data_IF_495710008125
#
_entry.id   IF_495710008125
#
_cell.length_a   1.000
_cell.length_b   1.000
_cell.length_c   1.000
_cell.angle_alpha   90.00
_cell.angle_beta   90.00
_cell.angle_gamma   90.00
#
_symmetry.space_group_name_H-M   'P 1'
#
loop_
_entity.id
_entity.type
_entity.pdbx_description
1 polymer ?
#
# COMPACT_ATOMS: atom_id res chain seq x y z
N UNK A 1 22.23 35.12 -52.11
CA UNK A 1 21.23 34.54 -51.82
C UNK A 1 21.33 34.00 -50.28
N UNK A 2 20.71 34.47 -49.32
CA UNK A 2 20.98 33.77 -47.94
C UNK A 2 19.73 33.23 -47.47
N UNK A 3 19.18 32.17 -47.34
CA UNK A 3 18.00 31.60 -46.60
C UNK A 3 18.47 31.30 -45.44
N UNK A 4 17.51 31.98 -44.61
CA UNK A 4 17.42 32.28 -42.93
C UNK A 4 16.61 30.72 -42.86
N UNK A 5 17.07 29.74 -42.01
CA UNK A 5 16.20 28.61 -41.71
C UNK A 5 15.72 29.71 -40.24
N UNK A 6 14.23 29.56 -39.89
CA UNK A 6 13.76 29.91 -39.06
C UNK A 6 13.80 28.76 -37.88
N UNK A 7 14.33 28.64 -36.77
CA UNK A 7 14.15 27.53 -36.17
C UNK A 7 12.62 27.57 -34.93
N UNK A 8 11.67 26.70 -35.68
CA UNK A 8 10.87 26.93 -34.49
C UNK A 8 10.81 26.11 -33.26
N UNK A 9 10.92 26.59 -32.35
CA UNK A 9 11.18 26.57 -30.89
C UNK A 9 9.82 25.75 -29.85
N UNK A 10 9.38 24.30 -30.22
CA UNK A 10 8.10 23.72 -29.74
C UNK A 10 8.16 23.83 -28.39
N UNK A 11 7.60 24.91 -27.68
CA UNK A 11 7.04 25.34 -26.25
C UNK A 11 6.34 23.77 -26.02
N UNK A 12 6.55 22.70 -25.56
CA UNK A 12 5.62 22.11 -24.32
C UNK A 12 5.32 22.60 -23.84
N UNK A 13 4.30 23.04 -23.36
CA UNK A 13 2.85 23.45 -22.54
C UNK A 13 3.13 22.07 -21.58
N UNK A 14 3.43 22.46 -21.08
CA UNK A 14 3.30 21.68 -19.67
C UNK A 14 1.82 22.17 -18.90
N UNK A 15 0.94 21.19 -18.98
CA UNK A 15 -0.20 21.57 -18.11
C UNK A 15 -0.02 21.69 -16.87
N UNK A 16 -0.85 22.45 -15.83
CA UNK A 16 -1.16 22.42 -14.44
C UNK A 16 -0.87 21.36 -13.97
N UNK A 17 0.71 20.82 -13.24
CA UNK A 17 0.56 19.71 -12.66
C UNK A 17 -0.17 19.76 -11.29
N UNK A 18 -0.93 18.98 -11.40
CA UNK A 18 -1.81 18.74 -9.91
C UNK A 18 -1.06 18.42 -8.79
N UNK A 19 -1.31 19.06 -8.10
CA UNK A 19 -0.38 19.71 -6.85
C UNK A 19 -1.34 18.14 -5.63
N UNK A 20 -0.69 16.88 -5.43
CA UNK A 20 -1.80 16.01 -4.66
C UNK A 20 -0.75 15.59 -3.07
N UNK A 21 -1.26 15.40 -2.29
CA UNK A 21 -0.71 15.59 -1.05
C UNK A 21 -0.63 14.05 -0.54
N UNK A 22 0.42 13.65 -0.23
CA UNK A 22 0.91 12.10 0.18
C UNK A 22 0.70 12.34 2.11
N UNK A 23 0.42 11.72 2.49
CA UNK A 23 0.53 11.34 4.14
C UNK A 23 1.21 10.24 4.19
N UNK A 24 1.98 10.35 5.28
CA UNK A 24 3.02 9.29 5.25
C UNK A 24 3.19 8.72 6.87
N UNK A 25 2.79 7.49 7.67
CA UNK A 25 2.66 6.80 8.92
C UNK A 25 4.31 6.75 8.75
N UNK A 26 4.82 7.88 10.22
CA UNK A 26 5.96 7.20 10.91
C UNK A 26 6.19 6.68 11.95
N UNK A 27 6.30 5.05 11.82
CA UNK A 27 6.13 4.15 13.04
C UNK A 27 6.43 4.44 14.62
N UNK A 28 8.24 5.15 14.23
CA UNK A 28 9.12 4.90 15.37
C UNK A 28 8.91 6.60 15.53
N UNK A 29 8.50 7.65 15.04
CA UNK A 29 8.43 8.90 15.10
C UNK A 29 6.90 9.49 15.91
N UNK A 30 5.76 8.17 16.09
CA UNK A 30 4.16 8.44 16.47
C UNK A 30 3.78 9.79 16.33
N UNK A 31 4.40 9.85 14.49
CA UNK A 31 3.52 11.33 13.60
C UNK A 31 3.25 10.95 12.19
N UNK A 32 2.40 11.69 11.89
CA UNK A 32 2.17 11.84 10.53
C UNK A 32 2.77 13.18 9.72
N UNK A 33 3.61 12.20 8.04
CA UNK A 33 4.31 13.59 7.59
C UNK A 33 3.10 13.60 6.47
N UNK A 34 3.28 14.95 5.98
CA UNK A 34 2.48 15.53 4.39
C UNK A 34 3.47 16.19 3.47
N UNK A 35 3.33 16.25 2.59
CA UNK A 35 3.84 15.60 1.58
C UNK A 35 3.11 16.14 0.49
N UNK A 36 3.75 17.80 0.15
CA UNK A 36 3.59 17.91 -1.28
C UNK A 36 3.82 17.21 -2.69
N UNK A 37 3.33 16.89 -3.56
CA UNK A 37 3.51 15.75 -4.57
C UNK A 37 4.67 16.76 -5.56
N UNK A 38 3.81 17.83 -5.64
CA UNK A 38 4.67 18.52 -6.72
C UNK A 38 5.76 19.04 -6.50
N UNK A 39 6.35 19.61 -5.48
CA UNK A 39 7.20 20.13 -4.84
C UNK A 39 8.03 18.96 -4.43
N UNK A 40 8.03 17.64 -3.86
CA UNK A 40 8.54 16.96 -2.98
C UNK A 40 8.87 17.30 -1.81
N UNK A 41 8.43 17.84 -0.92
CA UNK A 41 8.39 18.35 -0.18
C UNK A 41 8.10 18.23 1.06
N UNK A 42 8.05 18.03 2.20
CA UNK A 42 7.28 17.94 3.72
C UNK A 42 7.46 19.55 3.88
N UNK A 43 5.37 19.08 3.92
CA UNK A 43 4.84 20.64 3.97
C UNK A 43 4.59 20.45 5.98
N UNK A 44 4.41 19.51 6.64
CA UNK A 44 4.10 19.78 7.98
C UNK A 44 4.27 18.30 8.28
N UNK A 45 4.74 17.86 9.74
CA UNK A 45 4.39 16.62 10.31
C UNK A 45 3.86 16.84 11.51
N UNK A 46 2.62 16.31 11.96
CA UNK A 46 2.00 15.82 12.89
C UNK A 46 1.80 15.04 13.68
N UNK A 47 1.83 15.48 15.00
CA UNK A 47 2.13 13.92 16.36
C UNK A 47 0.71 12.78 16.00
N UNK A 48 0.43 11.99 16.24
CA UNK A 48 -0.75 10.91 15.70
C UNK A 48 -0.30 9.83 17.03
N UNK A 49 -1.20 8.84 17.35
CA UNK A 49 -1.20 7.55 17.98
C UNK A 49 0.36 6.69 18.12
N UNK A 50 0.14 5.69 18.88
CA UNK A 50 1.53 5.26 18.97
C UNK A 50 1.85 4.23 17.53
N UNK A 51 2.99 3.83 17.74
CA UNK A 51 3.55 3.12 16.67
C UNK A 51 2.21 2.72 15.21
N UNK A 52 2.09 4.24 14.89
CA UNK A 52 1.24 4.80 13.39
C UNK A 52 1.75 3.56 11.95
N UNK A 53 1.06 2.75 11.71
CA UNK A 53 1.40 1.85 10.37
C UNK A 53 0.35 2.06 9.39
N UNK A 54 -0.97 0.83 9.22
CA UNK A 54 -1.29 1.05 8.46
C UNK A 54 -2.48 2.51 7.83
N UNK A 55 -2.19 3.14 6.84
CA UNK A 55 -3.31 4.01 6.53
C UNK A 55 -3.80 4.24 5.18
N UNK A 56 -4.66 4.88 5.23
CA UNK A 56 -5.54 4.92 4.03
C UNK A 56 -6.35 6.28 4.30
N UNK A 57 -7.25 6.63 2.99
CA UNK A 57 -7.76 7.79 3.15
C UNK A 57 -9.08 7.68 2.62
N UNK A 58 -9.95 8.16 3.05
CA UNK A 58 -11.90 8.73 2.59
C UNK A 58 -11.36 8.73 1.51
N UNK A 59 -12.77 8.24 -0.05
CA UNK A 59 -12.87 8.59 -1.41
C UNK A 59 -13.66 9.97 -1.91
N UNK A 60 -13.51 10.95 -0.60
CA UNK A 60 -13.73 12.35 -1.03
C UNK A 60 -12.49 12.81 -0.35
N UNK A 61 -11.55 12.32 0.21
CA UNK A 61 -10.30 12.92 0.54
C UNK A 61 -10.28 14.15 1.71
N UNK A 62 -11.59 13.49 2.54
CA UNK A 62 -11.65 14.69 3.76
C UNK A 62 -10.82 13.79 5.40
N UNK A 63 -11.02 12.46 5.08
CA UNK A 63 -10.47 12.24 6.23
C UNK A 63 -9.25 10.96 6.19
N UNK A 64 -8.42 10.88 6.63
CA UNK A 64 -7.42 9.78 6.27
C UNK A 64 -7.10 8.88 7.89
N UNK A 65 -7.45 7.65 7.68
CA UNK A 65 -7.20 6.79 8.76
C UNK A 65 -6.37 6.08 8.94
N UNK A 66 -5.59 5.88 10.35
CA UNK A 66 -4.40 5.44 10.44
C UNK A 66 -4.29 4.72 11.60
N UNK A 67 -3.67 3.53 11.86
CA UNK A 67 -3.82 2.66 13.10
C UNK A 67 -2.74 2.83 13.67
N UNK A 68 -3.09 3.40 14.86
CA UNK A 68 -1.69 3.85 16.04
C UNK A 68 -2.48 2.11 16.35
N UNK A 69 -1.32 1.32 16.80
CA UNK A 69 -1.24 0.03 16.76
C UNK A 69 -1.04 -0.15 18.37
N UNK A 70 -0.13 0.55 18.80
CA UNK A 70 0.23 0.79 20.44
C UNK A 70 -0.98 1.33 21.16
N UNK A 71 -1.90 1.80 20.73
CA UNK A 71 -3.27 2.53 21.09
C UNK A 71 -4.44 1.76 21.01
N UNK A 72 -4.26 0.32 20.20
CA UNK A 72 -5.99 -0.72 19.89
C UNK A 72 -6.71 0.23 18.95
N UNK A 73 -6.15 1.22 18.23
CA UNK A 73 -7.71 1.80 17.42
C UNK A 73 -7.23 2.29 15.84
N UNK A 74 -8.32 3.04 15.30
CA UNK A 74 -7.60 3.44 14.00
C UNK A 74 -8.05 5.31 14.20
N UNK A 75 -7.01 5.88 14.21
CA UNK A 75 -7.26 7.53 14.12
C UNK A 75 -8.23 7.86 13.02
N UNK A 76 -9.01 9.10 13.14
CA UNK A 76 -9.31 9.72 12.18
C UNK A 76 -8.61 10.49 12.22
N UNK A 77 -8.34 11.34 10.99
CA UNK A 77 -8.00 12.80 10.83
C UNK A 77 -8.15 13.83 9.59
N UNK A 78 -9.03 14.75 10.32
CA UNK A 78 -9.12 15.57 9.36
C UNK A 78 -8.16 15.87 8.70
N UNK A 79 -8.38 15.89 7.22
CA UNK A 79 -7.22 16.71 5.73
C UNK A 79 -7.10 18.43 5.83
N UNK A 80 -7.80 18.79 6.40
CA UNK A 80 -8.10 20.50 6.44
C UNK A 80 -7.34 20.96 7.82
N UNK A 81 -7.68 20.23 8.29
CA UNK A 81 -7.48 21.20 9.90
C UNK A 81 -5.74 20.12 10.52
N UNK A 82 -5.72 18.95 9.99
CA UNK A 82 -4.43 17.82 10.56
C UNK A 82 -4.76 17.36 11.68
N UNK A 83 -5.85 17.30 12.45
CA UNK A 83 -6.39 17.33 13.16
C UNK A 83 -6.58 15.92 13.60
N UNK A 84 -6.34 15.29 14.84
CA UNK A 84 -7.24 13.87 15.10
C UNK A 84 -8.63 14.22 15.35
N UNK A 85 -9.77 13.48 14.95
CA UNK A 85 -10.88 14.37 15.16
C UNK A 85 -11.67 13.14 15.81
N UNK A 86 -11.14 11.59 16.39
CA UNK A 86 -11.75 10.90 16.54
C UNK A 86 -10.92 9.63 16.61
N UNK A 87 -12.14 8.33 16.43
CA UNK A 87 -11.29 7.13 16.38
C UNK A 87 -11.89 6.27 15.53
N UNK A 88 -12.03 5.01 15.70
CA UNK A 88 -13.22 3.78 15.44
C UNK A 88 -12.79 2.88 16.37
N UNK A 89 -13.25 1.89 16.59
CA UNK A 89 -12.81 0.45 17.58
C UNK A 89 -12.05 -0.07 16.55
N UNK A 90 -11.07 -0.43 17.39
CA UNK A 90 -10.32 -2.01 16.82
C UNK A 90 -9.98 -3.11 17.81
N UNK A 91 -9.64 -4.27 17.54
CA UNK A 91 -8.86 -5.27 18.40
C UNK A 91 -7.41 -5.09 18.40
N UNK A 92 -7.13 -5.09 20.00
CA UNK A 92 -5.53 -5.17 19.88
C UNK A 92 -4.76 -5.81 18.59
N UNK A 93 -3.37 -4.36 18.35
CA UNK A 93 -2.50 -4.64 17.26
C UNK A 93 -2.91 -4.43 15.82
N UNK A 94 -3.64 -3.18 16.11
CA UNK A 94 -4.22 -3.04 14.18
C UNK A 94 -3.38 -3.04 13.08
N UNK A 95 -3.26 -3.94 12.04
CA UNK A 95 -1.88 -3.55 11.50
C UNK A 95 -2.49 -3.08 9.96
N UNK A 96 -3.31 -3.58 9.46
CA UNK A 96 -3.18 -2.93 7.84
C UNK A 96 -4.63 -3.45 7.57
N UNK A 97 -5.35 -2.17 7.29
CA UNK A 97 -6.66 -1.93 6.73
C UNK A 97 -6.89 -1.97 6.01
N UNK A 98 -7.94 -1.71 4.70
CA UNK A 98 -8.87 -1.69 3.16
C UNK A 98 -10.09 -1.04 3.58
N UNK A 99 -10.54 -0.03 2.90
CA UNK A 99 -12.00 0.66 2.82
C UNK A 99 -12.70 -0.16 1.92
N UNK A 100 -14.21 -0.73 2.15
CA UNK A 100 -14.60 -0.45 1.15
C UNK A 100 -14.93 0.01 -0.14
N UNK A 101 -15.38 -0.18 -1.36
CA UNK A 101 -15.23 0.51 -2.52
C UNK A 101 -15.81 2.21 -2.44
N UNK A 102 -16.91 1.54 -1.53
CA UNK A 102 -18.05 3.04 -1.29
C UNK A 102 -17.77 3.66 0.20
N UNK A 103 -16.36 3.64 0.30
CA UNK A 103 -15.67 4.00 1.34
C UNK A 103 -16.67 3.89 3.05
N UNK A 104 -17.92 3.34 2.75
CA UNK A 104 -18.65 2.87 3.89
C UNK A 104 -18.05 2.02 5.38
N UNK A 105 -17.23 0.87 4.72
CA UNK A 105 -16.93 0.29 6.02
C UNK A 105 -15.07 0.28 5.84
N UNK A 106 -14.91 -0.42 6.80
CA UNK A 106 -13.58 -0.81 6.75
C UNK A 106 -12.93 -1.78 7.52
N UNK A 107 -12.25 -2.44 6.91
CA UNK A 107 -11.88 -4.38 6.87
C UNK A 107 -10.38 -4.04 7.96
N UNK A 108 -10.38 -3.98 9.01
CA UNK A 108 -8.57 -3.93 10.01
C UNK A 108 -8.44 -5.41 10.24
N UNK A 109 -7.08 -5.85 9.60
CA UNK A 109 -6.44 -7.03 10.38
C UNK A 109 -6.30 -6.84 12.17
N UNK A 110 -6.28 -7.32 13.11
CA UNK A 110 -5.96 -7.18 14.53
C UNK A 110 -4.86 -8.61 14.61
N UNK A 111 -3.48 -7.88 14.54
CA UNK A 111 -2.73 -9.50 14.83
C UNK A 111 -2.92 -10.04 16.49
N UNK A 112 -3.10 -9.85 17.31
CA UNK A 112 -2.84 -10.00 18.15
C UNK A 112 -4.04 -10.76 18.55
N UNK A 113 -5.11 -10.57 17.98
CA UNK A 113 -6.85 -11.63 18.59
C UNK A 113 -6.99 -12.42 17.41
N UNK A 114 -6.08 -12.87 16.01
CA UNK A 114 -6.33 -12.95 15.02
C UNK A 114 -7.59 -12.85 14.39
N UNK A 115 -7.96 -11.93 14.17
CA UNK A 115 -9.14 -11.18 13.60
C UNK A 115 -9.03 -10.27 12.50
N UNK A 116 -10.28 -10.62 11.80
CA UNK A 116 -10.55 -9.19 10.51
C UNK A 116 -11.70 -8.75 11.73
N UNK A 117 -11.52 -7.48 12.14
CA UNK A 117 -12.74 -6.48 12.39
C UNK A 117 -13.48 -5.76 11.16
N UNK A 118 -14.66 -5.63 11.37
CA UNK A 118 -15.50 -5.20 9.54
C UNK A 118 -16.10 -3.88 10.71
N UNK A 119 -15.93 -2.85 10.31
CA UNK A 119 -16.35 -1.42 11.11
C UNK A 119 -17.25 -0.63 10.12
N UNK A 120 -18.51 -0.28 10.73
CA UNK A 120 -19.38 0.77 9.91
C UNK A 120 -18.07 2.32 10.39
N UNK A 121 -18.27 3.10 9.23
CA UNK A 121 -17.60 4.53 9.47
C UNK A 121 -18.40 5.40 9.95
N UNK A 122 -19.36 5.39 9.63
CA UNK A 122 -20.82 6.78 10.09
C UNK A 122 -21.16 6.17 11.27
N UNK A 123 -21.23 5.01 11.62
CA UNK A 123 -21.98 4.65 13.01
C UNK A 123 -20.72 4.48 13.81
N UNK A 124 -19.37 4.15 13.61
CA UNK A 124 -18.74 3.52 14.41
C UNK A 124 -18.66 2.32 15.13
N UNK A 125 -19.43 1.55 14.77
CA UNK A 125 -19.91 0.17 15.02
C UNK A 125 -18.91 -0.80 14.70
N UNK A 126 -18.62 -1.83 15.66
CA UNK A 126 -18.10 -2.87 14.86
C UNK A 126 -19.24 -3.87 14.46
N UNK A 127 -19.12 -4.52 12.83
CA UNK A 127 -20.33 -5.33 12.22
C UNK A 127 -20.28 -6.49 12.38
N UNK A 128 -19.14 -6.89 12.75
CA UNK A 128 -18.33 -8.06 13.05
C UNK A 128 -16.92 -8.67 13.14
N UNK A 129 -16.78 -9.91 13.48
CA UNK A 129 -15.37 -9.93 14.12
C UNK A 129 -15.17 -11.44 13.56
N UNK A 130 -14.42 -11.47 12.17
CA UNK A 130 -13.88 -12.65 11.52
C UNK A 130 -12.84 -12.94 12.19
N UNK A 131 -12.92 -14.66 12.60
CA UNK A 131 -11.69 -15.39 13.08
C UNK A 131 -10.81 -15.76 11.71
N UNK A 132 -9.57 -15.53 11.62
CA UNK A 132 -8.56 -15.91 10.25
C UNK A 132 -7.33 -16.88 11.07
N UNK A 133 -6.03 -16.58 10.30
CA UNK A 133 -5.22 -17.60 10.99
C UNK A 133 -4.28 -16.57 11.74
N UNK A 134 -3.94 -16.96 12.37
CA UNK A 134 -2.54 -16.30 13.04
C UNK A 134 -1.81 -14.96 12.66
N UNK A 135 -1.65 -14.11 13.44
CA UNK A 135 -0.87 -13.28 13.20
C UNK A 135 -1.55 -12.52 11.52
N UNK A 136 -2.89 -12.29 11.82
CA UNK A 136 -3.16 -11.22 10.62
C UNK A 136 -2.58 -10.20 10.36
N UNK A 137 -2.19 -9.98 8.92
CA UNK A 137 -1.50 -8.42 8.65
C UNK A 137 -2.15 -7.84 7.56
N UNK A 138 -1.96 -8.20 6.00
CA UNK A 138 -2.11 -8.19 4.90
C UNK A 138 -3.81 -8.04 4.44
N UNK A 139 -4.37 -6.75 4.09
CA UNK A 139 -5.65 -6.71 3.46
C UNK A 139 -5.81 -6.29 2.06
N UNK A 140 -7.01 -6.52 1.57
CA UNK A 140 -6.71 -6.22 0.14
C UNK A 140 -8.60 -6.86 -0.21
N UNK A 141 -9.33 -5.77 -0.81
CA UNK A 141 -10.73 -5.62 -1.19
C UNK A 141 -10.34 -6.11 -2.76
N UNK A 142 -11.39 -6.47 -3.37
CA UNK A 142 -11.94 -6.90 -4.82
C UNK A 142 -12.63 -5.65 -5.34
N UNK A 143 -12.23 -5.11 -6.59
CA UNK A 143 -12.89 -4.07 -7.15
C UNK A 143 -14.34 -3.58 -7.01
N UNK A 144 -15.22 -5.05 -7.17
CA UNK A 144 -16.61 -4.94 -6.99
C UNK A 144 -17.43 -5.33 -5.90
N UNK A 145 -16.23 -5.09 -4.15
CA UNK A 145 -16.82 -4.99 -2.74
C UNK A 145 -16.86 -6.48 -2.16
N UNK A 146 -17.10 -7.58 -3.28
CA UNK A 146 -17.42 -8.56 -2.62
C UNK A 146 -16.51 -9.49 -2.03
N UNK A 147 -15.63 -9.56 -2.43
CA UNK A 147 -14.14 -10.33 -1.86
C UNK A 147 -12.93 -9.52 -1.26
N UNK A 148 -12.88 -9.83 0.23
CA UNK A 148 -11.76 -9.62 1.28
C UNK A 148 -11.14 -9.99 1.04
N UNK A 149 -9.54 -10.08 1.43
CA UNK A 149 -8.68 -11.00 1.15
C UNK A 149 -7.97 -10.57 2.90
N UNK A 150 -7.75 -11.64 3.70
CA UNK A 150 -6.46 -11.50 4.49
C UNK A 150 -5.28 -11.69 4.39
N UNK A 151 -4.55 -11.67 4.57
CA UNK A 151 -3.25 -12.71 4.72
C UNK A 151 -2.93 -12.53 6.69
N UNK A 152 -2.49 -14.26 6.76
CA UNK A 152 -2.11 -14.34 8.14
C UNK A 152 -0.61 -14.77 8.81
N UNK A 153 0.35 -14.12 8.98
CA UNK A 153 1.68 -14.17 8.75
C UNK A 153 2.21 -16.24 9.18
N UNK A 154 1.82 -16.02 10.20
CA UNK A 154 2.65 -17.50 11.22
C UNK A 154 1.90 -18.68 10.25
N UNK A 155 0.59 -18.96 9.97
CA UNK A 155 -0.39 -19.87 9.35
C UNK A 155 0.16 -19.57 7.92
N UNK A 156 0.78 -18.76 7.33
CA UNK A 156 0.91 -18.62 5.81
C UNK A 156 -0.06 -18.97 5.43
N UNK A 157 -1.30 -18.59 5.26
CA UNK A 157 -2.52 -18.34 4.54
C UNK A 157 -2.83 -16.83 4.10
N UNK A 158 -3.16 -17.24 2.88
CA UNK A 158 -4.57 -15.61 2.64
C UNK A 158 -6.02 -16.64 2.40
N UNK A 159 -6.78 -15.79 3.31
CA UNK A 159 -7.80 -15.96 3.73
C UNK A 159 -9.12 -15.36 2.91
N UNK A 160 -10.06 -15.85 2.13
CA UNK A 160 -10.68 -15.34 0.90
C UNK A 160 -12.21 -15.14 2.01
N UNK A 161 -12.93 -13.94 2.24
CA UNK A 161 -13.79 -13.31 2.96
C UNK A 161 -14.75 -12.83 2.09
N UNK A 162 -16.28 -13.62 1.96
CA UNK A 162 -17.36 -12.93 1.49
C UNK A 162 -17.54 -11.88 2.32
N UNK A 163 -18.10 -10.71 1.54
CA UNK A 163 -17.90 -9.24 2.63
C UNK A 163 -19.88 -9.17 2.79
N UNK A 164 -20.39 -10.10 1.99
CA UNK A 164 -21.99 -10.03 2.25
C UNK A 164 -22.46 -11.00 3.44
N UNK A 165 -21.90 -12.50 3.77
CA UNK A 165 -22.06 -13.16 4.31
C UNK A 165 -21.22 -13.28 6.06
N UNK A 166 -19.61 -12.00 5.60
CA UNK A 166 -18.98 -11.89 6.37
C UNK A 166 -18.32 -13.39 7.28
N UNK A 167 -17.73 -14.41 6.12
CA UNK A 167 -17.88 -15.25 6.53
C UNK A 167 -16.19 -15.99 5.67
N UNK A 168 -15.27 -16.46 6.24
CA UNK A 168 -14.01 -16.95 5.08
C UNK A 168 -14.74 -18.06 4.45
N UNK A 169 -14.59 -17.61 3.06
CA UNK A 169 -14.90 -18.44 2.26
C UNK A 169 -14.12 -19.82 1.84
N UNK A 170 -12.54 -19.44 1.44
CA UNK A 170 -11.58 -20.26 1.12
C UNK A 170 -10.35 -20.06 1.98
N UNK A 171 -9.41 -20.52 1.90
CA UNK A 171 -8.09 -20.24 2.46
C UNK A 171 -6.92 -21.39 1.57
N UNK A 172 -6.15 -20.41 1.08
CA UNK A 172 -5.07 -20.70 0.21
C UNK A 172 -3.43 -20.83 0.57
N UNK A 173 -2.64 -21.74 0.65
CA UNK A 173 -1.76 -21.63 1.44
C UNK A 173 -0.57 -21.07 0.39
N UNK A 174 -0.04 -20.07 1.32
CA UNK A 174 1.41 -18.90 0.47
C UNK A 174 2.34 -19.12 0.57
N UNK A 175 3.40 -18.59 0.14
CA UNK A 175 4.54 -18.40 0.99
C UNK A 175 4.73 -17.91 2.38
N UNK A 176 5.65 -18.51 3.23
CA UNK A 176 5.76 -18.30 4.59
C UNK A 176 5.69 -16.66 4.82
N UNK A 177 5.34 -16.10 5.50
CA UNK A 177 4.83 -14.44 5.84
C UNK A 177 4.48 -14.07 5.01
N UNK A 178 3.07 -14.15 4.61
CA UNK A 178 2.40 -13.37 3.74
C UNK A 178 2.09 -12.30 4.29
N UNK A 179 2.49 -10.73 3.92
CA UNK A 179 2.25 -9.23 4.33
C UNK A 179 1.00 -8.45 3.50
N UNK A 180 0.58 -8.48 2.49
CA UNK A 180 0.39 -7.58 1.44
C UNK A 180 -0.62 -8.32 0.68
N UNK A 181 -2.19 -8.21 0.28
CA UNK A 181 -3.04 -8.61 -0.64
C UNK A 181 -3.39 -7.47 -1.49
N UNK A 182 -3.16 -7.57 -2.56
CA UNK A 182 -3.48 -6.48 -3.47
C UNK A 182 -4.42 -7.10 -4.76
N UNK A 183 -5.36 -6.76 -5.00
CA UNK A 183 -6.32 -7.44 -6.47
C UNK A 183 -5.69 -6.24 -7.39
N UNK A 184 -5.89 -7.47 -8.65
CA UNK A 184 -5.58 -6.63 -10.29
C UNK A 184 -7.18 -5.43 -10.56
N UNK A 185 -6.93 -4.74 -11.04
CA UNK A 185 -8.10 -4.02 -11.31
C UNK A 185 -9.44 -4.19 -11.84
N UNK A 186 -9.26 -5.46 -12.73
CA UNK A 186 -10.40 -6.10 -13.26
C UNK A 186 -11.05 -7.31 -11.83
N UNK A 187 -9.99 -7.22 -11.02
CA UNK A 187 -10.93 -8.44 -9.74
C UNK A 187 -10.27 -9.48 -10.25
N UNK A 188 -9.85 -10.25 -10.84
CA UNK A 188 -9.91 -11.32 -11.60
C UNK A 188 -8.51 -12.46 -11.03
N UNK A 189 -7.56 -11.53 -9.89
CA UNK A 189 -6.41 -12.22 -9.24
C UNK A 189 -6.44 -11.26 -7.89
N UNK A 190 -5.78 -12.06 -7.05
CA UNK A 190 -5.03 -11.34 -5.74
C UNK A 190 -3.51 -11.41 -6.07
N UNK A 191 -2.65 -10.35 -5.79
CA UNK A 191 -1.27 -10.70 -5.54
C UNK A 191 -0.95 -10.68 -4.13
N UNK A 192 -0.19 -11.62 -3.45
CA UNK A 192 -0.27 -11.66 -1.89
C UNK A 192 1.38 -11.94 -2.21
N UNK A 193 1.85 -11.37 -1.25
CA UNK A 193 3.73 -10.77 -1.17
C UNK A 193 3.32 -11.54 0.17
N UNK A 194 5.00 -12.61 0.51
CA UNK A 194 5.64 -13.45 1.40
C UNK A 194 6.66 -13.09 1.65
N UNK A 195 6.79 -12.41 2.76
CA UNK A 195 8.13 -11.87 3.03
C UNK A 195 9.67 -12.61 3.29
N UNK A 196 9.17 -13.57 3.90
CA UNK A 196 10.23 -14.75 4.44
C UNK A 196 10.16 -15.44 3.03
N UNK A 197 9.11 -15.51 3.03
CA UNK A 197 9.28 -16.20 1.43
C UNK A 197 9.97 -16.53 0.21
N UNK A 198 10.08 -14.95 -0.09
CA UNK A 198 10.94 -14.11 -0.94
C UNK A 198 10.32 -13.98 -1.95
N UNK A 199 8.98 -14.17 -1.94
CA UNK A 199 7.93 -14.75 -3.51
C UNK A 199 7.03 -13.94 -2.97
N UNK A 200 6.04 -13.52 -4.77
CA UNK A 200 4.55 -13.25 -5.08
C UNK A 200 4.01 -14.44 -5.00
N UNK A 201 2.65 -14.76 -4.17
CA UNK A 201 2.21 -15.49 -4.93
C UNK A 201 0.65 -14.84 -5.70
N UNK A 202 0.50 -15.39 -7.37
CA UNK A 202 -0.49 -14.46 -8.12
C UNK A 202 -1.39 -15.59 -7.52
N UNK A 203 -3.04 -15.17 -7.38
CA UNK A 203 -4.30 -16.38 -7.01
C UNK A 203 -5.18 -15.56 -7.73
N UNK A 204 -5.93 -16.83 -8.74
CA UNK A 204 -6.76 -16.45 -9.87
C UNK A 204 -8.30 -16.30 -8.28
N UNK A 205 -8.93 -14.96 -8.41
CA UNK A 205 -9.29 -15.08 -8.08
C UNK A 205 -11.51 -15.93 -7.59
N UNK A 206 -11.36 -16.26 -8.60
CA UNK A 206 -12.80 -17.35 -8.86
C UNK A 206 -12.39 -18.61 -8.08
N UNK A 207 -11.10 -19.54 -8.75
CA UNK A 207 -10.93 -20.35 -8.70
C UNK A 207 -10.13 -20.55 -7.06
N UNK A 208 -9.61 -19.79 -6.88
CA UNK A 208 -8.96 -19.80 -5.37
C UNK A 208 -7.60 -20.71 -5.48
N UNK A 209 -6.99 -20.58 -6.84
CA UNK A 209 -5.76 -21.66 -7.28
C UNK A 209 -4.84 -20.25 -7.58
N UNK A 210 -3.53 -20.93 -7.20
CA UNK A 210 -1.98 -19.66 -7.15
C UNK A 210 -1.77 -20.55 -9.02
N UNK A 211 -1.84 -19.32 -9.30
CA UNK A 211 -1.44 -19.63 -10.99
C UNK A 211 -0.24 -19.25 -10.96
N UNK A 212 0.73 -18.50 -10.35
CA UNK A 212 1.81 -18.10 -10.62
C UNK A 212 2.34 -17.98 -9.45
N UNK A 213 3.75 -18.05 -8.86
CA UNK A 213 4.71 -17.69 -8.11
C UNK A 213 5.51 -16.85 -8.58
N UNK A 214 5.91 -15.75 -8.49
CA UNK A 214 6.75 -14.37 -8.71
C UNK A 214 8.04 -14.80 -8.05
N UNK A 215 9.48 -14.57 -8.28
CA UNK A 215 10.20 -15.15 -7.70
C UNK A 215 11.33 -14.04 -8.15
N UNK A 216 12.25 -13.08 -7.12
CA UNK A 216 13.14 -12.12 -7.07
C UNK A 216 14.50 -12.09 -7.12
N UNK A 217 15.29 -11.86 -8.00
CA UNK A 217 16.64 -12.10 -8.13
C UNK A 217 17.63 -10.97 -8.31
N UNK A 218 18.29 -10.72 -7.47
CA UNK A 218 19.02 -9.09 -7.30
C UNK A 218 20.79 -9.28 -7.98
N UNK A 219 21.08 -9.53 -8.98
CA UNK A 219 22.83 -9.99 -8.93
C UNK A 219 23.78 -9.15 -7.88
N UNK A 220 24.67 -10.24 -6.52
CA UNK A 220 24.84 -9.17 -5.47
C UNK A 220 24.17 -9.05 -4.38
N UNK A 221 22.91 -9.56 -4.45
CA UNK A 221 22.26 -9.41 -3.52
C UNK A 221 21.88 -11.27 -2.92
N UNK A 222 22.14 -11.45 -1.86
CA UNK A 222 21.29 -12.96 -1.16
C UNK A 222 20.02 -13.05 -0.91
N UNK A 223 19.49 -14.42 -1.60
CA UNK A 223 17.98 -14.19 -1.54
C UNK A 223 17.21 -13.75 -0.01
N UNK A 224 17.55 -14.30 0.85
CA UNK A 224 17.44 -13.65 2.29
C UNK A 224 16.98 -12.27 2.60
N UNK A 225 17.75 -11.45 1.47
CA UNK A 225 17.56 -9.90 1.76
C UNK A 225 16.48 -9.58 0.82
N UNK A 226 15.58 -10.30 -0.23
CA UNK A 226 14.66 -10.26 -1.38
C UNK A 226 13.47 -10.53 -0.10
N UNK A 227 12.79 -9.89 0.21
CA UNK A 227 11.54 -9.70 1.02
C UNK A 227 10.50 -9.29 1.05
N UNK A 228 9.61 -9.20 -0.48
CA UNK A 228 8.99 -8.82 -0.82
C UNK A 228 7.44 -8.18 0.11
N UNK A 229 7.33 -6.89 0.21
CA UNK A 229 5.94 -6.71 1.51
C UNK A 229 5.23 -6.06 0.20
N UNK A 230 4.60 -4.96 0.24
CA UNK A 230 3.85 -3.94 -0.28
C UNK A 230 3.62 -4.30 -1.87
N UNK A 231 2.46 -3.97 -2.40
CA UNK A 231 2.59 -4.45 -4.03
C UNK A 231 1.78 -3.37 -4.47
N UNK A 232 1.86 -2.92 -5.27
CA UNK A 232 0.83 -1.81 -5.92
C UNK A 232 0.50 -2.34 -8.04
N UNK A 233 -0.68 -2.34 -8.34
CA UNK A 233 -0.53 -2.59 -9.67
C UNK A 233 -1.77 -1.21 -9.97
N UNK A 234 -1.05 -1.36 -11.65
CA UNK A 234 -1.43 0.32 -12.47
C UNK A 234 -2.73 0.05 -12.60
N UNK A 235 -3.29 1.59 -12.08
CA UNK A 235 -4.92 0.81 -12.78
C UNK A 235 -4.96 0.48 -14.43
N UNK A 236 -4.01 0.77 -15.08
CA UNK A 236 -4.53 0.08 -16.60
C UNK A 236 -4.14 -1.93 -16.07
N UNK A 237 -3.99 -2.10 -15.64
CA UNK A 237 -3.36 -3.62 -14.80
C UNK A 237 -2.57 -3.59 -15.55
N UNK A 238 -1.20 -3.32 -16.15
CA UNK A 238 -0.26 -3.78 -17.04
C UNK A 238 1.13 -4.17 -16.47
N UNK A 239 1.25 -3.30 -15.24
CA UNK A 239 2.47 -3.06 -14.20
C UNK A 239 2.28 -3.48 -12.86
N UNK A 240 2.85 -4.08 -12.09
CA UNK A 240 2.77 -4.28 -10.91
C UNK A 240 3.86 -3.76 -10.04
N UNK A 241 4.11 -3.17 -8.81
CA UNK A 241 5.24 -2.76 -8.53
C UNK A 241 5.52 -3.48 -6.82
N UNK A 242 6.64 -3.95 -6.51
CA UNK A 242 6.94 -4.86 -5.44
C UNK A 242 7.92 -4.11 -4.59
N UNK A 243 7.16 -4.02 -3.61
CA UNK A 243 8.61 -3.13 -2.53
C UNK A 243 9.34 -4.55 -1.86
N UNK A 244 10.73 -4.70 -2.59
CA UNK A 244 11.55 -5.76 -1.78
C UNK A 244 12.62 -5.99 -0.86
N UNK A 245 11.70 -5.14 0.67
CA UNK A 245 12.20 -4.79 1.67
C UNK A 245 13.95 -4.48 2.02
N UNK A 246 14.66 -5.03 2.72
CA UNK A 246 15.91 -5.21 2.95
C UNK A 246 17.17 -5.16 1.41
N UNK A 247 16.37 -5.31 0.82
CA UNK A 247 17.17 -5.34 -0.82
C UNK A 247 16.76 -3.84 -0.83
N UNK A 248 16.09 -3.18 -0.51
CA UNK A 248 16.42 -1.81 -1.04
C UNK A 248 15.95 -1.21 -2.10
N UNK A 249 15.07 -2.22 -3.39
CA UNK A 249 14.74 -1.84 -4.37
C UNK A 249 13.16 -2.23 -4.41
N UNK A 250 12.44 -1.33 -5.47
CA UNK A 250 11.35 -2.10 -5.90
C UNK A 250 11.29 -2.84 -7.46
N UNK A 251 10.46 -3.97 -7.29
CA UNK A 251 10.77 -4.90 -9.22
C UNK A 251 9.27 -4.32 -9.45
N UNK A 252 9.47 -3.96 -11.01
CA UNK A 252 8.65 -3.62 -11.46
C UNK A 252 8.57 -4.94 -12.64
N UNK A 253 7.04 -4.98 -12.64
CA UNK A 253 6.71 -6.93 -13.00
C UNK A 253 5.27 -6.53 -14.18
N UNK A 254 5.76 -7.44 -15.24
CA UNK A 254 4.65 -7.29 -16.11
C UNK A 254 3.48 -8.01 -15.64
N UNK A 255 2.16 -8.18 -15.44
CA UNK A 255 1.26 -8.58 -14.89
C UNK A 255 0.82 -9.90 -15.57
N UNK A 256 0.67 -9.80 -17.14
CA UNK A 256 0.66 -10.24 -17.99
C UNK A 256 1.78 -11.37 -18.05
N UNK A 257 3.21 -11.64 -18.14
CA UNK A 257 3.95 -12.44 -18.21
C UNK A 257 4.49 -12.99 -17.13
N UNK A 258 4.18 -12.26 -15.76
CA UNK A 258 5.45 -12.47 -14.63
C UNK A 258 6.53 -12.48 -14.24
N UNK A 259 6.84 -11.38 -15.25
CA UNK A 259 8.26 -11.38 -15.37
C UNK A 259 8.92 -9.99 -14.69
N UNK A 260 10.20 -10.28 -13.85
CA UNK A 260 10.49 -8.65 -13.31
C UNK A 260 10.85 -8.00 -14.60
N UNK A 261 10.69 -6.94 -15.04
CA UNK A 261 11.15 -5.96 -15.90
C UNK A 261 12.33 -5.18 -15.52
N UNK A 262 12.35 -4.56 -14.61
CA UNK A 262 13.77 -3.73 -13.76
C UNK A 262 13.39 -4.00 -11.79
N UNK A 263 14.61 -3.40 -11.58
CA UNK A 263 14.85 -3.46 -10.54
C UNK A 263 15.19 -1.83 -10.01
N UNK A 264 14.31 -1.00 -9.21
CA UNK A 264 14.59 0.22 -8.62
C UNK A 264 15.21 0.14 -7.25
N UNK A 265 16.51 1.43 -7.52
CA UNK A 265 17.07 1.32 -6.37
C UNK A 265 16.19 2.20 -5.40
N UNK A 266 15.76 2.07 -4.08
CA UNK A 266 15.25 3.33 -3.46
C UNK A 266 16.03 3.27 -2.21
N UNK A 267 15.27 4.09 -0.90
CA UNK A 267 16.01 4.27 0.26
C UNK A 267 16.04 2.60 1.08
N UNK A 268 16.24 2.42 2.17
CA UNK A 268 16.50 1.52 3.40
C UNK A 268 15.46 0.89 3.73
N UNK A 269 15.31 -0.28 3.05
CA UNK A 269 14.18 -1.31 3.87
C UNK A 269 12.86 -0.35 3.48
N UNK A 270 12.38 -0.59 2.21
CA UNK A 270 11.46 0.02 1.68
C UNK A 270 9.91 -1.04 1.89
N UNK A 271 8.83 -0.39 2.25
CA UNK A 271 7.69 -1.21 2.60
C UNK A 271 6.71 -0.88 1.73
N UNK A 272 5.81 0.10 1.54
CA UNK A 272 4.74 0.23 1.22
C UNK A 272 4.87 0.96 0.05
N UNK A 273 3.66 1.45 -0.98
CA UNK A 273 3.75 1.93 -2.40
C UNK A 273 2.50 2.87 -2.50
N UNK A 274 2.45 3.78 -2.78
CA UNK A 274 1.41 4.44 -3.55
C UNK A 274 1.29 5.18 -4.74
N UNK A 275 0.28 5.15 -5.40
CA UNK A 275 0.50 5.89 -7.10
C UNK A 275 -0.19 7.35 -6.42
N UNK A 276 0.28 8.84 -7.39
CA UNK A 276 -0.87 9.41 -7.41
C UNK A 276 -1.87 9.52 -8.51
N UNK A 277 -3.20 9.92 -8.25
CA UNK A 277 -3.98 9.74 -8.72
C UNK A 277 -4.02 9.95 -9.97
N UNK A 278 -2.91 10.71 -10.60
CA UNK A 278 -2.87 10.48 -12.18
C UNK A 278 -2.11 9.34 -12.67
N UNK A 279 -0.91 8.42 -11.76
CA UNK A 279 -0.28 7.14 -11.72
C UNK A 279 0.88 7.67 -12.11
N UNK A 280 1.18 8.93 -12.32
CA UNK A 280 2.47 9.40 -12.98
C UNK A 280 3.40 9.13 -12.42
N UNK A 281 3.50 8.96 -10.64
CA UNK A 281 4.30 8.78 -10.03
C UNK A 281 4.19 7.73 -8.63
N UNK A 282 4.57 6.71 -8.39
CA UNK A 282 4.33 6.34 -7.56
C UNK A 282 5.37 6.64 -6.45
N UNK A 283 5.20 6.48 -5.14
CA UNK A 283 5.75 6.54 -4.00
C UNK A 283 6.13 5.47 -2.81
N UNK A 284 7.11 5.98 -2.54
CA UNK A 284 7.69 4.25 -1.41
C UNK A 284 7.73 4.64 -0.33
N UNK A 285 7.90 4.00 0.90
CA UNK A 285 8.36 4.46 2.15
C UNK A 285 9.53 3.64 2.06
N UNK A 286 10.44 4.31 2.86
CA UNK A 286 11.47 3.50 3.43
C UNK A 286 12.13 3.98 4.52
N UNK A 287 11.49 2.89 5.73
CA UNK A 287 11.41 2.99 6.86
C UNK A 287 13.16 3.20 7.60
N UNK A 288 13.97 2.44 7.25
CA UNK A 288 15.68 2.22 7.63
C UNK A 288 16.47 3.48 7.58
N UNK A 289 15.98 4.46 6.18
CA UNK A 289 16.70 5.37 5.96
C UNK A 289 15.69 6.95 6.15
N UNK A 290 14.76 6.82 6.87
CA UNK A 290 13.71 7.47 7.04
C UNK A 290 13.48 8.40 6.22
N UNK A 291 13.14 8.11 5.08
CA UNK A 291 12.59 8.69 3.91
C UNK A 291 11.66 8.52 2.79
N UNK A 292 11.38 8.88 2.12
CA UNK A 292 10.39 8.24 0.95
C UNK A 292 11.06 8.49 -0.94
N UNK A 293 10.59 7.59 -1.80
CA UNK A 293 11.57 7.88 -2.78
C UNK A 293 10.12 7.59 -3.38
N UNK A 294 10.09 9.26 -4.69
CA UNK A 294 9.74 9.35 -5.68
C UNK A 294 10.09 8.79 -6.95
N UNK A 295 9.16 7.85 -7.85
CA UNK A 295 9.25 7.13 -8.92
C UNK A 295 8.53 7.82 -9.85
N UNK A 296 9.43 8.17 -11.26
CA UNK A 296 8.32 8.11 -12.25
C UNK A 296 7.80 7.21 -12.94
N UNK A 297 6.69 6.64 -12.88
CA UNK A 297 6.36 5.40 -13.96
C UNK A 297 6.46 5.18 -15.33
N UNK A 298 6.53 6.35 -15.59
CA UNK A 298 6.42 6.18 -17.60
C UNK A 298 8.01 5.66 -17.80
N UNK A 299 9.18 6.19 -17.04
CA UNK A 299 10.27 5.81 -16.89
C UNK A 299 11.01 4.55 -15.96
N UNK A 300 9.85 4.31 -14.84
CA UNK A 300 10.50 3.49 -13.72
C UNK A 300 12.01 4.17 -13.24
N UNK A 301 12.13 5.15 -13.25
CA UNK A 301 13.28 5.82 -12.63
C UNK A 301 13.39 6.59 -11.06
N UNK A 302 13.88 6.35 -10.31
CA UNK A 302 13.56 7.41 -9.42
C UNK A 302 13.46 8.50 -9.72
N UNK A 303 13.23 9.86 -9.04
CA UNK A 303 13.18 11.46 -9.07
C UNK A 303 14.06 11.94 -7.96
N UNK A 304 13.10 11.12 -7.02
CA UNK A 304 13.72 12.79 -5.82
C UNK A 304 13.63 11.31 -4.28
N UNK A 305 14.33 11.12 -3.43
CA UNK A 305 14.16 11.09 -2.06
C UNK A 305 14.06 12.08 -1.18
N UNK A 306 13.14 12.29 -0.46
CA UNK A 306 12.48 13.07 0.24
C UNK A 306 12.79 12.98 2.33
N UNK A 307 13.23 13.20 3.03
CA UNK A 307 13.11 12.78 4.40
C UNK A 307 12.15 13.13 5.10
N UNK A 308 11.47 11.89 6.43
CA UNK A 308 10.06 12.39 6.34
C UNK A 308 10.44 11.77 8.30
N UNK A 309 9.46 11.53 8.87
CA UNK A 309 9.72 11.24 9.98
C UNK A 309 10.66 10.16 10.72
N UNK A 310 10.42 9.14 11.55
CA UNK A 310 11.52 8.14 11.88
C UNK A 310 10.18 7.04 11.69
N UNK A 311 10.93 6.13 10.41
CA UNK A 311 10.89 4.76 10.18
C UNK A 311 9.33 5.15 9.27
N UNK A 312 9.23 5.89 8.04
CA UNK A 312 8.04 5.81 7.26
C UNK A 312 7.37 4.35 6.83
N UNK A 313 6.23 4.11 7.08
CA UNK A 313 5.67 2.97 7.27
C UNK A 313 4.52 2.34 5.87
N UNK A 314 3.53 3.37 6.40
CA UNK A 314 2.51 3.75 5.46
C UNK A 314 2.88 4.66 4.36
N UNK A 315 2.31 5.01 3.26
CA UNK A 315 1.49 5.73 2.23
C UNK A 315 0.42 5.72 1.43
N UNK A 316 -0.27 7.14 1.80
CA UNK A 316 -1.51 7.53 1.11
C UNK A 316 -1.49 8.84 0.44
N UNK A 317 -1.83 8.94 -0.69
CA UNK A 317 -2.30 10.29 -1.66
C UNK A 317 -3.29 10.49 -2.12
N UNK A 318 -4.37 11.86 -1.80
CA UNK A 318 -4.92 12.34 -1.43
C UNK A 318 -5.70 11.82 -3.05
N UNK A 319 -7.08 11.89 -3.28
CA UNK A 319 -7.61 11.72 -4.66
C UNK A 319 -7.89 12.82 -5.35
N UNK A 320 -7.42 14.13 -5.27
CA UNK A 320 -7.24 15.58 -5.32
C UNK A 320 -6.24 16.54 -4.85
#
# INVERSE_FOLDING_TARGET
MYVAAAAIALCLASGPAFAYTAYVSNEKGNSMSIVDTSTMKVVKTVDVGQRPRGITISPDGKFVYLCASDDDQVQIIDTSTLQVVGSLPSGPDPELFVLSPDGKTLYVANENDNLVTVIDIASKEVLAEIPVGVEPEGMGVSPDGKTLVNTSETTSMAHFIDTSSQEVTDSVLVDTRPRFAEFTPDGSQVWVSAEVGGTVSVIDNKTRQVVKKINFAIPGLRSETIQPVGVSITADGKKAYVALGPANHVAVVDTKTYEVKKYILVGQRVWHLAFTPDQKTLITTNGNSNDITFIDTATDEPVQSVTVGQQPWGVVVSPK
#
